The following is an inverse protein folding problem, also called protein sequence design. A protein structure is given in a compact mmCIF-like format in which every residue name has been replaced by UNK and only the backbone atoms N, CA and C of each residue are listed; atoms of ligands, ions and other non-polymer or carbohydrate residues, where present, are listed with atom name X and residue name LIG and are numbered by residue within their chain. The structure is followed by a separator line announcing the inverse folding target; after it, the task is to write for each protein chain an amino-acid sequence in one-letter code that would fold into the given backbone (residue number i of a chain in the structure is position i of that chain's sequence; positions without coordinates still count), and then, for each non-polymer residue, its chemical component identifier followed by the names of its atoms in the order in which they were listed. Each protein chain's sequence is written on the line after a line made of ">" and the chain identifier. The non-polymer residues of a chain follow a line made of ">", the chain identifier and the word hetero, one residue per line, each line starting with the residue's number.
data_IF_555551818235
#
_entry.id   IF_555551818235
#
_cell.length_a   1.000
_cell.length_b   1.000
_cell.length_c   1.000
_cell.angle_alpha   90.00
_cell.angle_beta   90.00
_cell.angle_gamma   90.00
#
_symmetry.space_group_name_H-M   'P 1'
#
loop_
_entity.id
_entity.type
_entity.pdbx_description
1 polymer ?
#
# COMPACT_ATOMS: atom_id res chain seq x y z
N UNK A 1 -7.84 -7.64 5.99
CA UNK A 1 -8.07 -6.36 5.54
C UNK A 1 -9.87 -5.96 4.84
N UNK A 2 -10.46 -6.84 3.75
CA UNK A 2 -11.69 -7.19 3.52
C UNK A 2 -13.03 -6.67 4.71
N UNK A 3 -12.52 -7.71 5.93
CA UNK A 3 -13.18 -7.47 7.22
C UNK A 3 -13.60 -6.01 7.83
N UNK A 4 -12.35 -4.80 7.29
CA UNK A 4 -12.49 -3.85 8.08
C UNK A 4 -13.05 -2.95 7.19
N UNK A 5 -13.40 -2.62 6.01
CA UNK A 5 -13.65 -2.36 4.88
C UNK A 5 -15.65 -2.51 5.11
N UNK A 6 -15.93 -3.95 5.26
CA UNK A 6 -16.92 -4.28 5.50
C UNK A 6 -17.47 -3.82 6.45
N UNK A 7 -16.81 -3.58 7.86
CA UNK A 7 -17.40 -3.18 9.10
C UNK A 7 -17.78 -1.75 9.10
N UNK A 8 -16.95 -1.29 8.43
CA UNK A 8 -17.37 0.37 8.29
C UNK A 8 -18.25 0.37 7.67
N UNK A 9 -18.61 -0.12 6.30
CA UNK A 9 -19.64 -0.19 5.54
C UNK A 9 -21.10 -0.32 6.62
N UNK A 10 -21.00 -1.78 6.99
CA UNK A 10 -22.38 -2.15 8.02
C UNK A 10 -22.37 -1.09 8.94
N UNK A 11 -21.31 -0.49 9.66
CA UNK A 11 -21.47 0.70 10.83
C UNK A 11 -21.92 1.64 10.11
N UNK A 12 -21.48 2.13 9.42
CA UNK A 12 -22.36 3.49 8.54
C UNK A 12 -23.73 3.58 8.18
N UNK A 13 -24.26 2.24 7.96
CA UNK A 13 -24.90 1.83 7.68
C UNK A 13 -26.21 1.68 8.55
N UNK A 14 -25.42 1.16 9.97
CA UNK A 14 -26.11 0.86 11.28
C UNK A 14 -26.85 1.74 11.71
N UNK A 15 -25.58 3.70 11.87
CA UNK A 15 -25.79 4.57 12.35
C UNK A 15 -27.13 5.70 11.41
N UNK A 16 -26.79 5.00 10.04
CA UNK A 16 -28.53 5.93 9.18
C UNK A 16 -29.61 5.31 9.50
N UNK A 17 -29.56 3.93 10.20
CA UNK A 17 -31.05 3.48 10.09
C UNK A 17 -31.00 3.59 11.47
N UNK A 18 -30.55 3.52 12.42
CA UNK A 18 -30.65 4.53 13.85
C UNK A 18 -31.28 5.33 14.19
N UNK A 19 -30.98 6.66 13.23
CA UNK A 19 -30.71 8.13 13.48
C UNK A 19 -32.06 8.36 12.27
N UNK A 20 -32.57 7.27 11.64
CA UNK A 20 -33.95 7.73 11.00
C UNK A 20 -34.56 7.24 11.78
N UNK A 21 -34.87 5.68 12.34
CA UNK A 21 -35.69 5.25 13.37
C UNK A 21 -35.97 6.14 14.54
N UNK A 22 -35.23 6.89 15.15
CA UNK A 22 -34.81 7.87 16.18
C UNK A 22 -35.59 8.40 15.87
N UNK A 23 -35.67 9.39 14.64
CA UNK A 23 -36.14 10.59 14.31
C UNK A 23 -37.88 10.20 13.78
N UNK A 24 -38.33 8.95 13.25
CA UNK A 24 -39.63 8.63 13.47
C UNK A 24 -40.75 8.71 14.05
N UNK A 25 -39.54 8.06 15.67
CA UNK A 25 -40.09 7.76 16.83
C UNK A 25 -40.68 9.01 17.71
N UNK A 26 -39.92 10.38 17.54
CA UNK A 26 -40.44 11.54 17.86
C UNK A 26 -41.17 12.09 17.11
N UNK A 27 -41.85 11.63 15.94
CA UNK A 27 -43.29 12.42 15.43
C UNK A 27 -42.69 13.90 14.49
N UNK A 28 -41.43 13.59 14.21
CA UNK A 28 -40.98 14.62 13.11
C UNK A 28 -41.62 14.78 11.89
N UNK A 29 -41.36 15.76 11.64
CA UNK A 29 -42.06 16.67 10.15
C UNK A 29 -41.35 15.94 9.19
N UNK A 30 -41.67 15.10 8.13
CA UNK A 30 -41.31 14.59 7.28
C UNK A 30 -40.37 15.02 5.71
N UNK A 31 -40.27 16.37 6.37
CA UNK A 31 -38.83 17.06 5.11
C UNK A 31 -37.80 16.75 5.85
N UNK A 32 -37.91 16.79 8.11
CA UNK A 32 -36.48 16.59 8.08
C UNK A 32 -36.05 14.96 7.93
N UNK A 33 -36.97 13.94 8.20
CA UNK A 33 -36.89 12.44 7.37
C UNK A 33 -36.31 12.70 6.02
N UNK A 34 -36.60 13.30 5.19
CA UNK A 34 -36.44 13.65 3.62
C UNK A 34 -34.98 14.16 3.78
N UNK A 35 -34.42 14.99 4.67
CA UNK A 35 -33.05 15.82 4.73
C UNK A 35 -31.72 14.29 5.44
N UNK A 36 -32.40 14.17 5.84
CA UNK A 36 -31.70 12.84 6.88
C UNK A 36 -31.40 11.55 5.89
N UNK A 37 -32.21 11.51 4.96
CA UNK A 37 -32.14 10.21 3.84
C UNK A 37 -31.13 10.74 3.31
N UNK A 38 -31.33 12.28 2.75
CA UNK A 38 -30.76 12.92 1.51
C UNK A 38 -28.93 12.76 1.71
N UNK A 39 -28.81 12.98 3.34
CA UNK A 39 -27.61 13.12 3.63
C UNK A 39 -26.77 12.08 4.28
N UNK A 40 -27.49 10.76 4.30
CA UNK A 40 -26.75 10.05 4.79
C UNK A 40 -26.51 8.89 3.18
N UNK A 41 -27.45 9.64 2.15
CA UNK A 41 -27.70 8.69 0.97
C UNK A 41 -26.16 9.31 0.01
N UNK A 42 -25.91 10.56 0.28
CA UNK A 42 -24.56 11.31 -0.14
C UNK A 42 -23.56 10.87 0.63
N UNK A 43 -23.48 10.73 2.45
CA UNK A 43 -22.26 10.40 2.90
C UNK A 43 -22.04 9.31 1.94
N UNK A 44 -23.30 7.77 2.24
CA UNK A 44 -22.84 6.87 1.58
C UNK A 44 -22.13 6.54 0.07
N UNK A 45 -22.74 7.69 -1.16
CA UNK A 45 -22.06 7.51 -1.89
C UNK A 45 -20.41 9.10 -2.18
N UNK A 46 -20.38 9.59 -0.98
CA UNK A 46 -19.09 10.06 -1.12
C UNK A 46 -18.07 9.14 -0.60
N UNK A 47 -18.29 7.84 0.50
CA UNK A 47 -17.47 6.47 0.92
C UNK A 47 -17.76 5.78 -0.36
N UNK A 48 -18.38 5.47 -1.15
CA UNK A 48 -18.43 4.82 -2.94
C UNK A 48 -16.97 5.61 -3.57
N UNK A 49 -17.09 6.95 -3.46
CA UNK A 49 -15.64 7.17 -4.30
C UNK A 49 -14.72 6.35 -4.41
N UNK A 50 -14.57 5.39 -5.36
CA UNK A 50 -13.33 4.62 -5.96
C UNK A 50 -12.95 5.46 -6.68
N UNK A 51 -11.38 6.21 -6.10
CA UNK A 51 -10.93 7.43 -7.20
C UNK A 51 -10.48 6.82 -8.52
N UNK A 52 -10.82 6.37 -9.16
CA UNK A 52 -10.77 5.83 -10.49
C UNK A 52 -11.46 5.03 -11.29
N UNK A 53 -12.42 6.06 -11.80
CA UNK A 53 -12.81 6.13 -13.54
C UNK A 53 -13.38 7.04 -14.08
N UNK A 54 -11.93 8.29 -14.24
CA UNK A 54 -12.46 9.01 -15.46
C UNK A 54 -12.57 7.90 -16.64
N UNK A 55 -13.86 7.76 -17.00
CA UNK A 55 -14.57 7.04 -18.03
C UNK A 55 -14.29 8.43 -19.39
N UNK A 56 -13.53 8.52 -20.06
CA UNK A 56 -13.53 8.97 -20.88
C UNK A 56 -14.27 8.00 -21.90
N UNK A 57 -15.11 8.23 -22.34
CA UNK A 57 -15.79 7.65 -23.58
C UNK A 57 -14.97 7.13 -24.32
N UNK A 58 -13.76 6.31 -24.61
CA UNK A 58 -12.91 6.63 -25.48
C UNK A 58 -13.87 6.03 -26.53
N UNK A 59 -14.38 6.39 -27.89
CA UNK A 59 -14.57 5.75 -29.22
C UNK A 59 -13.85 4.90 -29.40
N UNK A 60 -14.48 3.52 -29.71
CA UNK A 60 -13.66 2.05 -29.90
C UNK A 60 -11.79 2.16 -30.38
N UNK A 61 -11.13 2.51 -29.18
CA UNK A 61 -9.69 2.79 -29.50
C UNK A 61 -9.47 1.82 -30.93
N UNK A 62 -8.61 1.84 -31.52
CA UNK A 62 -7.84 1.05 -32.85
C UNK A 62 -7.18 0.58 -32.13
N UNK A 63 -7.24 -0.59 -31.63
CA UNK A 63 -6.27 -1.38 -31.11
C UNK A 63 -4.74 -1.33 -31.21
N UNK A 64 -4.36 -0.07 -31.00
CA UNK A 64 -2.69 0.23 -31.01
C UNK A 64 -2.43 -1.03 -30.23
N UNK A 65 -1.67 -1.62 -30.51
CA UNK A 65 -0.69 -2.59 -30.15
C UNK A 65 0.39 -2.11 -29.53
N UNK A 66 -0.26 -1.48 -29.04
CA UNK A 66 0.44 -0.57 -27.78
C UNK A 66 2.52 -1.65 -27.04
N UNK A 67 3.37 -1.37 -27.32
CA UNK A 67 4.61 -2.39 -27.20
C UNK A 67 4.75 -2.43 -25.65
N UNK A 68 4.78 -3.72 -25.25
CA UNK A 68 4.82 -3.76 -23.81
C UNK A 68 5.93 -2.74 -22.65
N UNK A 69 5.29 -1.62 -22.09
CA UNK A 69 5.83 -1.33 -21.34
C UNK A 69 7.66 -1.63 -20.76
N UNK A 70 7.33 -2.59 -20.26
CA UNK A 70 8.73 -3.49 -19.85
C UNK A 70 10.09 -4.03 -20.65
N UNK A 71 9.32 -4.36 -22.61
CA UNK A 71 10.28 -4.22 -23.45
C UNK A 71 10.42 -3.06 -23.99
N UNK A 72 10.07 -2.16 -23.83
CA UNK A 72 10.65 -0.38 -24.40
C UNK A 72 11.99 -0.08 -23.62
N UNK A 73 12.86 -0.01 -24.18
CA UNK A 73 14.37 0.50 -23.94
C UNK A 73 14.33 1.61 -23.41
N UNK A 74 13.73 2.87 -23.49
CA UNK A 74 13.66 4.10 -22.46
C UNK A 74 13.21 3.56 -21.49
N UNK A 75 11.98 2.67 -20.82
CA UNK A 75 11.79 2.32 -19.73
C UNK A 75 12.72 1.17 -18.88
N UNK A 76 13.52 0.66 -19.36
CA UNK A 76 14.71 -0.06 -18.94
C UNK A 76 15.58 0.78 -18.60
N UNK A 77 16.26 1.80 -19.57
CA UNK A 77 16.96 2.56 -19.16
C UNK A 77 16.86 3.45 -17.75
N UNK A 78 15.65 3.92 -17.60
CA UNK A 78 15.19 4.74 -16.28
C UNK A 78 15.30 3.77 -15.11
N UNK A 79 15.01 2.61 -15.49
CA UNK A 79 14.84 1.72 -14.00
C UNK A 79 15.76 1.60 -13.69
N UNK A 80 17.47 0.56 -14.62
CA UNK A 80 18.18 0.39 -14.32
C UNK A 80 19.19 1.73 -14.05
N UNK A 81 18.73 3.69 -14.00
CA UNK A 81 19.08 4.21 -13.64
C UNK A 81 18.73 5.01 -12.31
N UNK A 82 17.69 3.92 -11.84
CA UNK A 82 17.47 4.90 -10.44
C UNK A 82 18.35 4.11 -9.01
N UNK A 83 18.39 4.82 -8.31
CA UNK A 83 19.46 4.88 -7.47
C UNK A 83 19.07 3.94 -6.01
N UNK A 84 17.91 3.76 -5.93
CA UNK A 84 16.76 2.51 -4.97
C UNK A 84 16.83 1.35 -5.71
N UNK A 85 16.68 -0.03 -5.50
CA UNK A 85 16.76 -0.83 -5.36
C UNK A 85 15.01 -0.99 -6.24
N UNK A 86 15.28 -1.30 -7.27
CA UNK A 86 13.51 -1.51 -8.30
C UNK A 86 13.75 -3.01 -9.06
N UNK A 87 12.42 -3.40 -8.72
CA UNK A 87 12.11 -4.32 -9.49
C UNK A 87 10.70 -4.30 -10.14
N UNK A 88 10.36 -4.71 -10.97
CA UNK A 88 9.62 -4.88 -12.26
C UNK A 88 8.72 -6.12 -12.25
N UNK A 89 7.46 -6.83 -11.20
CA UNK A 89 7.07 -8.16 -11.22
C UNK A 89 6.36 -8.00 -12.33
N UNK A 90 5.73 -8.92 -13.27
CA UNK A 90 4.84 -9.52 -13.75
C UNK A 90 4.30 -10.81 -14.16
N UNK A 91 3.19 -10.96 -13.40
CA UNK A 91 2.63 -12.26 -12.49
C UNK A 91 3.40 -13.30 -11.87
N UNK A 92 3.74 -12.53 -10.90
CA UNK A 92 4.47 -13.20 -10.02
C UNK A 92 6.02 -13.54 -10.17
N UNK A 93 6.76 -12.84 -11.15
CA UNK A 93 7.64 -13.43 -11.78
C UNK A 93 8.27 -11.90 -11.65
N UNK A 94 9.91 -12.37 -11.35
CA UNK A 94 10.72 -11.09 -12.01
C UNK A 94 11.24 -10.67 -13.05
N UNK A 95 10.41 -9.69 -13.97
CA UNK A 95 10.45 -8.98 -15.38
C UNK A 95 12.22 -8.36 -15.41
N UNK A 96 11.97 -7.39 -14.40
CA UNK A 96 13.25 -6.36 -14.28
C UNK A 96 13.81 -6.31 -12.90
N UNK A 97 15.14 -5.90 -12.92
CA UNK A 97 15.68 -5.11 -11.36
C UNK A 97 17.00 -4.46 -12.01
N UNK A 98 16.65 -3.70 -11.26
CA UNK A 98 17.60 -2.66 -11.40
C UNK A 98 19.26 -2.95 -10.65
N UNK A 99 20.07 -2.35 -11.18
CA UNK A 99 21.93 -2.50 -10.62
C UNK A 99 21.36 -2.80 -9.07
N UNK A 100 20.81 -1.53 -8.03
CA UNK A 100 20.46 -1.49 -6.81
C UNK A 100 19.96 -2.79 -6.22
N UNK A 101 19.10 -3.56 -6.82
CA UNK A 101 18.20 -4.70 -6.77
C UNK A 101 19.01 -5.74 -6.86
N UNK A 102 19.39 -5.81 -7.79
CA UNK A 102 20.53 -7.11 -7.88
C UNK A 102 22.03 -7.17 -6.92
N UNK A 103 22.03 -5.80 -6.24
CA UNK A 103 23.34 -5.92 -5.14
C UNK A 103 22.81 -6.47 -4.13
N UNK A 104 21.28 -5.99 -3.92
CA UNK A 104 20.55 -6.30 -2.71
C UNK A 104 19.83 -8.07 -2.31
N UNK A 105 18.94 -8.49 -3.44
CA UNK A 105 18.93 -9.18 -3.57
C UNK A 105 19.58 -10.43 -4.63
N UNK A 106 20.34 -10.29 -4.96
CA UNK A 106 21.58 -11.33 -5.79
C UNK A 106 21.06 -10.81 -7.41
N UNK A 107 21.67 -10.92 -8.30
CA UNK A 107 21.73 -11.34 -9.61
C UNK A 107 20.34 -12.43 -10.29
N UNK A 108 20.59 -13.37 -9.64
CA UNK A 108 19.92 -14.54 -10.19
C UNK A 108 18.45 -14.27 -10.34
N UNK A 109 17.73 -12.83 -8.96
CA UNK A 109 16.69 -12.80 -9.23
C UNK A 109 15.64 -12.44 -10.47
N UNK A 110 16.52 -11.92 -12.05
CA UNK A 110 15.81 -11.94 -12.66
C UNK A 110 15.28 -13.05 -13.25
N UNK A 111 13.76 -13.09 -13.56
CA UNK A 111 12.98 -14.27 -14.58
C UNK A 111 12.80 -15.53 -13.49
N UNK A 112 13.10 -14.94 -12.19
CA UNK A 112 12.54 -15.93 -11.24
C UNK A 112 11.41 -15.38 -10.53
N UNK A 113 10.81 -16.32 -9.54
CA UNK A 113 9.78 -16.18 -9.18
C UNK A 113 9.92 -15.04 -8.09
N UNK A 114 9.17 -14.39 -8.04
CA UNK A 114 9.36 -13.07 -6.55
C UNK A 114 9.28 -13.70 -5.46
N UNK A 115 8.94 -15.00 -5.07
CA UNK A 115 8.78 -15.26 -3.53
C UNK A 115 10.38 -15.86 -3.18
N UNK A 116 11.20 -16.17 -4.49
CA UNK A 116 12.55 -16.41 -4.35
C UNK A 116 13.50 -15.68 -4.21
N UNK A 117 13.34 -14.42 -4.66
CA UNK A 117 13.94 -13.01 -4.51
C UNK A 117 13.49 -12.57 -2.91
N UNK A 118 12.17 -12.21 -2.75
CA UNK A 118 11.62 -11.67 -1.52
C UNK A 118 10.99 -12.88 -0.71
N UNK A 119 11.93 -13.13 0.17
CA UNK A 119 11.38 -14.24 1.49
C UNK A 119 10.68 -13.65 2.28
N UNK A 120 9.76 -12.72 2.59
CA UNK A 120 9.18 -12.21 2.91
C UNK A 120 7.18 -12.51 3.13
N UNK A 121 6.89 -13.03 3.98
CA UNK A 121 5.56 -13.66 3.57
C UNK A 121 4.27 -12.91 3.28
N UNK A 122 4.36 -11.52 4.17
CA UNK A 122 3.41 -10.61 3.71
C UNK A 122 3.64 -9.89 2.31
N UNK A 123 5.03 -10.14 2.04
CA UNK A 123 5.19 -9.18 0.74
C UNK A 123 5.14 -10.40 -0.40
N UNK A 124 5.29 -11.36 0.01
CA UNK A 124 5.32 -12.84 -0.92
C UNK A 124 3.76 -13.03 -1.39
N UNK A 125 2.95 -13.19 -0.49
CA UNK A 125 1.32 -12.92 -0.69
C UNK A 125 0.94 -11.77 -1.44
N UNK A 126 0.99 -10.63 -1.45
CA UNK A 126 0.61 -9.66 -2.31
C UNK A 126 1.47 -9.81 -3.83
N UNK A 127 2.46 -10.03 -3.92
CA UNK A 127 3.60 -10.10 -5.21
C UNK A 127 3.08 -11.34 -5.78
N UNK A 128 2.12 -12.27 -5.09
CA UNK A 128 2.16 -13.34 -6.11
C UNK A 128 0.61 -13.62 -6.40
N UNK A 129 -0.29 -12.70 -5.65
CA UNK A 129 -1.54 -12.41 -5.45
C UNK A 129 -2.41 -11.64 -6.81
N UNK A 130 -3.32 -13.33 -7.28
CA UNK A 130 -4.23 -12.88 -8.34
C UNK A 130 -5.19 -11.81 -8.23
N UNK A 131 -5.54 -11.54 -7.36
CA UNK A 131 -6.36 -10.33 -6.75
C UNK A 131 -5.91 -9.09 -6.81
N UNK A 132 -5.74 -8.40 -7.50
CA UNK A 132 -5.58 -6.62 -8.20
C UNK A 132 -5.35 -6.14 -7.20
N UNK A 133 -4.24 -5.35 -6.89
CA UNK A 133 -3.90 -4.09 -6.38
C UNK A 133 -4.73 -3.12 -6.35
N UNK A 134 -5.76 -2.60 -6.18
CA UNK A 134 -6.49 -1.27 -6.12
C UNK A 134 -5.31 0.27 -6.17
N UNK A 135 -4.82 -0.36 -5.02
CA UNK A 135 -3.97 1.00 -4.78
C UNK A 135 -2.54 0.32 -4.66
N UNK A 136 -1.91 1.72 -4.28
CA UNK A 136 -0.11 1.39 -3.51
C UNK A 136 -0.37 0.84 -2.61
N UNK A 137 0.64 -0.01 -2.45
CA UNK A 137 0.90 -0.97 -0.93
C UNK A 137 2.09 -0.33 -0.67
N UNK A 138 2.03 -0.20 1.17
CA UNK A 138 3.83 -0.25 1.46
C UNK A 138 3.89 -1.35 2.57
N UNK A 139 4.84 -2.06 2.73
CA UNK A 139 4.91 -3.08 3.62
C UNK A 139 6.07 -2.61 4.23
N UNK A 140 6.03 -2.95 5.70
CA UNK A 140 7.76 -2.94 6.29
C UNK A 140 8.49 -4.54 6.20
N UNK A 141 9.87 -4.31 5.72
CA UNK A 141 10.44 -5.63 5.94
C UNK A 141 11.73 -5.80 6.64
N UNK A 142 11.57 -6.16 7.47
CA UNK A 142 13.15 -6.82 8.39
C UNK A 142 14.21 -7.71 7.66
N UNK A 143 15.34 -7.38 7.81
CA UNK A 143 15.95 -8.85 7.53
C UNK A 143 16.51 -8.93 5.93
N UNK A 144 16.15 -8.01 5.06
CA UNK A 144 16.53 -8.18 3.41
C UNK A 144 17.70 -7.72 3.54
N UNK A 145 18.92 -8.50 2.89
CA UNK A 145 20.00 -8.70 2.59
C UNK A 145 20.77 -8.74 4.11
N UNK A 146 20.32 -7.48 5.13
CA UNK A 146 21.18 -8.15 6.45
C UNK A 146 19.99 -7.97 7.52
N UNK A 147 20.24 -9.34 8.86
CA UNK A 147 19.32 -9.39 9.64
C UNK A 147 18.42 -8.23 10.52
N UNK A 148 19.74 -6.88 10.44
CA UNK A 148 19.35 -5.74 11.14
C UNK A 148 18.93 -4.89 10.18
N UNK A 149 19.02 -5.23 8.90
CA UNK A 149 18.18 -3.91 8.15
C UNK A 149 17.06 -4.02 7.85
N UNK A 150 16.20 -2.68 8.24
CA UNK A 150 14.47 -2.35 7.91
C UNK A 150 14.78 -1.60 6.84
N UNK A 151 13.27 -2.06 5.67
CA UNK A 151 13.07 -1.72 4.69
C UNK A 151 11.61 -1.60 4.32
N UNK A 152 11.47 -0.08 3.99
CA UNK A 152 9.91 -0.41 3.33
C UNK A 152 9.82 -0.68 2.07
N UNK A 153 9.05 -1.32 1.92
CA UNK A 153 8.94 -1.77 0.41
C UNK A 153 7.35 -1.00 -0.19
N UNK A 154 7.73 -0.43 -1.27
CA UNK A 154 6.28 0.25 -1.61
C UNK A 154 5.94 -0.48 -2.88
N UNK A 155 4.90 -0.96 -3.63
CA UNK A 155 4.24 -1.92 -4.17
C UNK A 155 2.94 -1.27 -5.13
N UNK A 156 3.44 -0.69 -6.69
CA UNK A 156 2.76 0.58 -7.19
C UNK A 156 2.12 -0.36 -8.48
N UNK A 157 0.99 -0.99 -8.56
CA UNK A 157 0.28 -1.49 -9.72
C UNK A 157 0.22 -0.78 -11.01
N UNK A 158 0.30 -1.36 -12.02
CA UNK A 158 0.38 -0.16 -13.51
C UNK A 158 -0.02 -0.83 -14.76
N UNK A 159 -0.48 -1.80 -14.65
CA UNK A 159 -0.51 -2.40 -15.75
C UNK A 159 -1.63 -3.73 -15.44
N UNK A 160 -3.06 -3.52 -15.48
CA UNK A 160 -4.08 -4.48 -14.43
C UNK A 160 -4.75 -4.92 -15.79
N UNK A 161 -4.82 -6.19 -16.22
CA UNK A 161 -5.78 -6.77 -16.77
C UNK A 161 -6.68 -8.24 -16.08
N UNK A 162 -7.63 -8.35 -16.59
CA UNK A 162 -8.66 -9.42 -15.81
C UNK A 162 -7.39 -10.65 -14.68
N UNK A 163 -7.07 -10.70 -13.97
CA UNK A 163 -6.33 -11.67 -13.14
C UNK A 163 -5.14 -11.70 -13.61
N UNK A 164 -4.74 -10.28 -13.92
CA UNK A 164 -3.30 -10.57 -14.37
C UNK A 164 -3.09 -8.64 -14.30
N UNK A 165 -1.56 -8.57 -13.47
CA UNK A 165 -0.95 -7.42 -12.80
C UNK A 165 0.85 -7.17 -13.09
N UNK A 166 0.85 -6.44 -13.67
CA UNK A 166 2.24 -5.75 -13.68
C UNK A 166 2.86 -4.83 -12.13
N UNK A 167 3.53 -5.20 -11.45
CA UNK A 167 3.85 -4.21 -9.99
C UNK A 167 4.84 -3.62 -10.31
N UNK A 168 5.51 -2.39 -10.09
CA UNK A 168 6.25 -1.67 -10.24
C UNK A 168 7.01 -1.88 -8.31
N UNK A 169 7.94 -2.36 -7.80
CA UNK A 169 8.14 -2.38 -6.54
C UNK A 169 9.54 -1.97 -6.02
N UNK A 170 9.70 -0.72 -5.50
CA UNK A 170 10.74 -0.45 -4.78
C UNK A 170 11.02 -0.59 -3.48
N UNK A 171 12.34 -0.49 -2.93
CA UNK A 171 12.67 -0.92 -1.54
C UNK A 171 13.59 0.22 -0.95
N UNK A 172 13.06 1.16 0.28
CA UNK A 172 14.03 2.58 0.47
C UNK A 172 14.23 1.88 2.06
N UNK A 173 15.54 1.96 1.84
CA UNK A 173 16.33 1.71 3.52
C UNK A 173 15.73 2.74 4.86
N UNK A 174 15.57 2.12 5.61
CA UNK A 174 14.87 2.68 6.92
C UNK A 174 15.54 2.72 7.85
N UNK A 175 16.74 1.58 7.76
CA UNK A 175 17.63 1.41 9.03
C UNK A 175 18.16 2.61 10.26
N UNK A 176 18.45 3.15 9.03
CA UNK A 176 18.94 4.82 9.71
C UNK A 176 18.02 5.53 10.00
N UNK A 177 16.65 5.67 9.97
CA UNK A 177 15.80 6.59 10.53
C UNK A 177 15.74 5.52 12.05
N UNK A 178 15.13 4.24 11.96
CA UNK A 178 14.65 3.15 12.91
C UNK A 178 16.26 3.11 13.93
N UNK A 179 17.40 3.90 13.54
CA UNK A 179 18.43 3.66 14.66
C UNK A 179 18.21 4.97 15.59
N UNK A 180 17.73 6.27 14.52
CA UNK A 180 17.80 7.60 15.49
C UNK A 180 16.61 7.69 16.48
N UNK A 181 16.00 7.12 15.99
CA UNK A 181 14.44 6.65 16.69
C UNK A 181 14.91 6.06 17.91
N UNK A 182 15.50 5.26 17.92
CA UNK A 182 16.03 4.51 18.65
C UNK A 182 17.13 4.87 19.94
N UNK A 183 17.69 5.69 19.67
CA UNK A 183 18.77 6.40 19.85
C UNK A 183 18.54 7.58 20.93
N UNK A 184 17.32 8.27 20.23
CA UNK A 184 16.67 9.46 20.99
C UNK A 184 16.04 8.60 21.96
N UNK A 185 15.13 7.38 21.82
CA UNK A 185 14.25 6.99 23.02
C UNK A 185 15.43 6.07 24.29
N UNK A 186 16.36 6.07 24.12
CA UNK A 186 17.48 5.43 24.98
C UNK A 186 18.00 6.66 25.99
N UNK A 187 18.19 7.87 25.40
CA UNK A 187 18.26 9.33 25.68
C UNK A 187 17.21 9.82 26.34
N UNK A 188 16.10 9.93 26.24
CA UNK A 188 15.25 10.13 27.10
C UNK A 188 14.84 9.03 28.32
N UNK A 189 14.79 7.86 28.27
CA UNK A 189 15.09 6.80 28.89
C UNK A 189 15.81 7.22 30.14
N UNK A 190 16.99 7.14 29.66
CA UNK A 190 17.99 7.63 30.33
C UNK A 190 18.59 9.21 30.91
N UNK A 191 17.57 9.65 30.80
CA UNK A 191 17.39 11.49 31.13
C UNK A 191 16.54 11.23 32.36
N UNK A 192 15.46 10.32 31.95
CA UNK A 192 14.27 10.07 33.03
C UNK A 192 14.82 9.06 34.40
N UNK A 193 15.38 8.19 34.26
CA UNK A 193 16.08 7.62 35.21
C UNK A 193 17.01 8.06 36.28
N UNK A 194 18.06 9.20 35.61
CA UNK A 194 18.87 9.73 36.27
C UNK A 194 17.98 11.00 36.90
N UNK A 195 16.90 11.52 36.37
CA UNK A 195 16.26 12.74 37.16
C UNK A 195 15.19 11.60 38.39
N UNK A 196 14.98 10.45 38.15
CA UNK A 196 14.22 9.33 39.30
C UNK A 196 15.09 9.68 40.16
N UNK A 197 16.54 9.17 40.29
CA UNK A 197 17.63 8.22 40.94
C UNK A 197 18.43 9.48 41.44
N UNK A 198 18.16 10.68 42.47
CA UNK A 198 18.65 11.72 42.78
C UNK A 198 18.55 11.15 44.41
N UNK A 199 19.00 10.10 44.89
CA UNK A 199 19.80 9.23 46.18
C UNK A 199 20.20 8.44 46.36
N UNK A 200 21.58 8.33 45.50
CA UNK A 200 22.22 7.17 46.29
C UNK A 200 23.59 7.26 46.16
N UNK A 201 23.96 8.64 46.09
CA UNK A 201 25.64 8.61 46.31
C UNK A 201 25.97 9.85 47.10
N UNK A 202 25.34 9.88 48.21
CA UNK A 202 26.44 10.46 49.55
C UNK A 202 26.47 9.51 50.75
#
# INVERSE_FOLDING_TARGET
>A
MNQARTLQHIAALAVGTIGLVSAAMLGTRLEILAIFLIVNLSLFLLMRENPARSVISVLPEPAFDLPDLTAMAGFRTIVEGLSEPVLVVDHGKVALANSSARKLLGAHIVGEDIRIAIRHPAAAERLTSTEMLPQPLRIDIIGLGNRNQRWAMGIIPFDQEEGRQKLFVHLTDESGLHAAERLRGDFVANASHELRTPLAAI
#
